data_IF_146102732701
#
_entry.id   IF_146102732701
#
_cell.length_a   1.000
_cell.length_b   1.000
_cell.length_c   1.000
_cell.angle_alpha   90.00
_cell.angle_beta   90.00
_cell.angle_gamma   90.00
#
_symmetry.space_group_name_H-M   'P 1'
#
loop_
_entity.id
_entity.type
_entity.pdbx_description
1 polymer ?
#
# COMPACT_ATOMS: atom_id res chain seq x y z
N UNK A 1 8.29 19.26 15.16
CA UNK A 1 9.05 18.74 14.40
C UNK A 1 8.83 17.10 14.26
N UNK A 2 8.90 17.04 13.01
CA UNK A 2 8.62 15.65 12.45
C UNK A 2 9.69 14.27 12.18
N UNK A 3 9.75 13.35 13.41
CA UNK A 3 10.52 12.58 13.29
C UNK A 3 10.70 11.63 12.81
N UNK A 4 11.60 11.31 11.76
CA UNK A 4 11.58 10.34 10.73
C UNK A 4 12.53 8.97 11.12
N UNK A 5 11.73 7.58 11.38
CA UNK A 5 12.44 6.75 11.49
C UNK A 5 13.12 5.75 10.20
N UNK A 6 14.07 5.44 10.22
CA UNK A 6 14.94 4.70 9.45
C UNK A 6 15.91 3.69 9.76
N UNK A 7 15.62 2.34 9.03
CA UNK A 7 16.28 1.09 9.44
C UNK A 7 17.86 1.54 8.54
N UNK A 8 18.84 1.88 9.35
CA UNK A 8 20.50 1.67 8.77
C UNK A 8 20.68 -0.16 8.62
N UNK A 9 20.82 -0.43 7.24
CA UNK A 9 21.58 -1.96 7.24
C UNK A 9 22.78 -1.54 6.24
N UNK A 10 23.91 -2.39 5.91
CA UNK A 10 25.29 -2.56 5.28
C UNK A 10 24.23 -3.61 4.18
N UNK A 11 24.55 -3.43 3.00
CA UNK A 11 24.51 -4.41 1.92
C UNK A 11 25.88 -4.22 0.60
N UNK A 12 26.52 -5.30 0.66
CA UNK A 12 27.41 -5.49 -0.04
C UNK A 12 28.92 -4.16 0.30
N UNK A 13 28.82 -4.22 1.99
CA UNK A 13 29.44 -2.97 2.36
C UNK A 13 29.09 -1.55 1.94
N UNK A 14 27.99 -1.13 1.72
CA UNK A 14 27.30 0.13 1.60
C UNK A 14 26.15 -0.04 2.72
N UNK A 15 26.63 0.87 3.85
CA UNK A 15 25.50 1.39 4.33
C UNK A 15 24.16 1.68 3.64
N UNK A 16 22.88 1.68 3.65
CA UNK A 16 21.74 2.10 3.08
C UNK A 16 21.04 2.18 4.36
N UNK A 17 20.06 3.61 4.23
CA UNK A 17 19.49 3.93 5.27
C UNK A 17 17.73 3.75 4.73
N UNK A 18 17.19 2.79 4.91
CA UNK A 18 15.56 2.71 4.51
C UNK A 18 14.21 3.60 5.42
N UNK A 19 13.70 4.32 4.68
CA UNK A 19 12.67 4.69 5.72
C UNK A 19 11.72 3.99 5.97
N UNK A 20 11.39 4.43 6.94
CA UNK A 20 10.06 3.22 7.55
C UNK A 20 8.97 4.20 7.91
N UNK A 21 8.96 5.31 8.23
CA UNK A 21 7.97 6.98 8.19
C UNK A 21 7.99 7.64 9.73
N UNK A 22 7.09 8.95 9.66
CA UNK A 22 7.10 9.66 10.09
C UNK A 22 6.28 9.52 11.43
N UNK A 23 7.12 10.35 12.62
CA UNK A 23 6.15 10.31 13.80
C UNK A 23 5.28 11.46 14.04
N UNK A 24 4.23 11.75 14.29
CA UNK A 24 3.18 11.08 15.03
C UNK A 24 2.45 9.81 14.34
N UNK A 25 2.18 9.85 12.63
CA UNK A 25 1.77 8.90 12.44
C UNK A 25 1.78 7.64 12.56
N UNK A 26 3.50 7.45 12.67
CA UNK A 26 3.64 5.95 12.94
C UNK A 26 4.05 5.85 14.46
N UNK A 27 3.70 4.99 15.22
CA UNK A 27 4.04 4.97 16.35
C UNK A 27 5.27 4.07 16.43
N UNK A 28 6.37 4.18 17.52
CA UNK A 28 7.60 3.66 17.73
C UNK A 28 7.31 1.68 17.81
N UNK A 29 6.58 1.43 18.33
CA UNK A 29 5.89 0.01 18.40
C UNK A 29 5.80 -0.42 16.92
N UNK A 30 5.02 0.29 16.08
CA UNK A 30 5.18 -0.50 14.71
C UNK A 30 5.95 0.14 13.84
N UNK A 31 6.80 1.29 14.10
CA UNK A 31 8.60 1.42 13.48
C UNK A 31 9.58 0.18 13.58
N UNK A 32 9.23 0.03 15.15
CA UNK A 32 9.84 -1.74 15.32
C UNK A 32 9.31 -2.80 14.35
N UNK A 33 8.03 -2.87 14.40
CA UNK A 33 7.55 -4.47 13.97
C UNK A 33 7.94 -4.17 12.14
N UNK A 34 7.99 -3.10 11.68
CA UNK A 34 7.88 -2.84 10.43
C UNK A 34 9.31 -3.11 10.12
N UNK A 35 10.51 -2.23 11.09
CA UNK A 35 12.15 -2.84 10.87
C UNK A 35 12.32 -4.38 10.52
N UNK A 36 11.45 -4.83 11.78
CA UNK A 36 11.70 -6.20 11.88
C UNK A 36 11.13 -7.13 10.42
N UNK A 37 10.16 -6.83 9.88
CA UNK A 37 9.77 -7.06 8.52
C UNK A 37 10.49 -7.14 7.43
N UNK A 38 11.09 -5.42 7.24
CA UNK A 38 12.14 -5.19 6.39
C UNK A 38 13.49 -6.01 6.71
N UNK A 39 13.74 -6.48 7.84
CA UNK A 39 15.60 -7.36 8.21
C UNK A 39 14.99 -8.58 7.21
N UNK A 40 13.87 -9.54 7.89
CA UNK A 40 13.24 -10.67 6.96
C UNK A 40 13.34 -10.56 5.70
N UNK A 41 12.69 -9.55 5.18
CA UNK A 41 13.46 -9.45 3.24
C UNK A 41 14.37 -9.35 3.04
N UNK A 42 14.84 -8.33 3.45
CA UNK A 42 16.70 -8.50 3.50
C UNK A 42 16.89 -9.91 3.36
N UNK A 43 16.73 -10.53 4.56
CA UNK A 43 17.23 -11.73 4.69
C UNK A 43 16.91 -12.98 3.98
N UNK A 44 16.03 -12.89 3.41
CA UNK A 44 15.16 -13.37 1.91
C UNK A 44 15.74 -13.12 0.66
N UNK A 45 16.46 -11.96 0.90
CA UNK A 45 17.28 -11.59 -0.87
C UNK A 45 16.57 -10.64 -1.39
N UNK A 46 14.64 -10.73 -0.52
CA UNK A 46 13.83 -9.94 -1.60
C UNK A 46 14.27 -8.41 -1.11
N UNK A 47 14.06 -7.41 -2.06
CA UNK A 47 14.37 -6.06 -1.94
C UNK A 47 13.08 -5.46 -1.49
N UNK A 48 13.13 -4.57 -0.54
CA UNK A 48 11.96 -4.07 0.15
C UNK A 48 11.11 -3.12 -0.37
N UNK A 49 11.70 -2.45 -1.59
CA UNK A 49 11.10 -1.65 -2.78
C UNK A 49 10.19 -2.36 -3.76
N UNK A 50 10.80 -3.57 -3.93
CA UNK A 50 9.53 -4.40 -4.53
C UNK A 50 8.53 -4.75 -4.57
N UNK A 51 8.58 -5.18 -3.05
CA UNK A 51 7.46 -5.51 -1.63
C UNK A 51 6.41 -4.33 -1.94
N UNK A 52 6.99 -2.82 -1.90
CA UNK A 52 6.15 -1.88 -1.27
C UNK A 52 5.78 -1.62 -2.58
N UNK A 53 6.19 -1.95 -4.04
CA UNK A 53 5.62 -1.55 -5.22
C UNK A 53 4.51 -2.56 -5.90
N UNK A 54 4.68 -3.65 -5.12
CA UNK A 54 3.29 -4.99 -5.26
C UNK A 54 2.16 -4.60 -4.50
N UNK A 55 2.58 -4.14 -3.16
CA UNK A 55 1.46 -3.62 -2.52
C UNK A 55 0.65 -2.36 -2.88
N UNK A 56 1.36 -1.63 -3.86
CA UNK A 56 1.07 -0.43 -4.17
C UNK A 56 -0.10 -0.97 -5.28
N UNK A 57 0.53 -1.48 -6.50
CA UNK A 57 -0.27 -2.25 -7.37
C UNK A 57 -1.31 -3.05 -7.00
N UNK A 58 -1.37 -3.87 -6.02
CA UNK A 58 -2.80 -4.14 -5.52
C UNK A 58 -3.55 -3.31 -5.13
N UNK A 59 -3.26 -2.27 -4.56
CA UNK A 59 -4.49 -1.45 -3.88
C UNK A 59 -4.77 0.12 -4.99
N UNK A 60 -4.19 -0.35 -6.22
CA UNK A 60 -4.27 0.27 -7.41
C UNK A 60 -5.34 -0.50 -8.18
N UNK A 61 -5.50 -1.91 -8.24
CA UNK A 61 -5.77 -3.10 -8.92
C UNK A 61 -7.43 -2.89 -8.01
N UNK A 62 -7.61 -2.82 -7.16
CA UNK A 62 -8.55 -2.81 -5.78
C UNK A 62 -9.31 -1.85 -6.43
N UNK A 63 -8.70 -0.54 -5.78
CA UNK A 63 -9.53 0.87 -6.52
C UNK A 63 -9.89 1.17 -7.37
N UNK A 64 -9.73 0.72 -8.87
CA UNK A 64 -10.21 0.12 -10.31
C UNK A 64 -11.14 -0.56 -10.01
N UNK A 65 -11.19 -1.95 -9.55
CA UNK A 65 -12.19 -2.45 -9.64
C UNK A 65 -13.27 -1.92 -9.05
N UNK A 66 -13.23 -1.47 -8.04
CA UNK A 66 -14.45 -0.36 -7.41
C UNK A 66 -14.56 0.18 -7.79
N UNK A 67 -13.94 0.86 -8.47
CA UNK A 67 -14.79 1.96 -9.45
C UNK A 67 -15.55 1.30 -10.58
N UNK A 68 -15.17 0.42 -11.38
CA UNK A 68 -16.20 -0.17 -12.22
C UNK A 68 -16.85 -0.85 -11.92
N UNK A 69 -16.87 -1.64 -10.97
CA UNK A 69 -18.35 -2.03 -10.54
C UNK A 69 -19.22 -1.17 -10.08
N UNK A 70 -19.20 -0.01 -9.33
CA UNK A 70 -19.98 1.51 -8.88
C UNK A 70 -20.64 1.82 -10.00
N UNK A 71 -19.66 1.89 -11.26
CA UNK A 71 -20.23 2.61 -12.97
C UNK A 71 -21.07 1.34 -13.13
N UNK A 72 -20.72 0.07 -13.32
CA UNK A 72 -21.58 -0.45 -13.98
C UNK A 72 -22.86 -0.97 -12.69
N UNK A 73 -22.83 -0.83 -11.67
CA UNK A 73 -23.90 -0.58 -11.09
C UNK A 73 -24.89 0.13 -10.30
N UNK A 74 -24.68 1.75 -11.16
CA UNK A 74 -25.02 3.01 -11.34
C UNK A 74 -26.11 2.98 -12.71
N UNK A 75 -24.92 1.82 -13.48
CA UNK A 75 -25.82 2.21 -14.94
C UNK A 75 -26.84 1.13 -14.75
N UNK A 76 -26.77 0.08 -13.91
CA UNK A 76 -28.16 -0.86 -14.49
C UNK A 76 -29.26 -0.40 -13.69
N UNK A 77 -28.80 0.25 -12.25
CA UNK A 77 -30.23 1.15 -11.71
C UNK A 77 -30.98 2.00 -12.64
N UNK A 78 -29.97 2.80 -13.47
CA UNK A 78 -30.74 3.94 -14.17
C UNK A 78 -31.36 3.30 -15.12
N UNK A 79 -30.38 2.15 -15.79
CA UNK A 79 -31.75 1.66 -16.84
C UNK A 79 -32.92 0.86 -16.36
N UNK A 80 -32.98 -0.14 -14.86
CA UNK A 80 -34.24 -0.48 -14.80
C UNK A 80 -35.23 0.43 -14.21
N UNK A 81 -34.52 2.15 -14.05
CA UNK A 81 -35.83 3.10 -13.67
C UNK A 81 -35.92 3.49 -14.74
N UNK A 82 -35.53 3.39 -15.70
CA UNK A 82 -36.39 4.22 -17.05
C UNK A 82 -37.28 3.03 -17.49
N UNK A 83 -36.71 1.57 -17.69
CA UNK A 83 -37.66 0.63 -18.11
C UNK A 83 -39.14 0.61 -17.04
N UNK A 84 -38.86 0.98 -15.60
CA UNK A 84 -40.55 1.42 -14.81
C UNK A 84 -40.82 2.19 -14.85
N UNK A 85 -40.18 3.30 -15.50
CA UNK A 85 -41.18 4.61 -15.52
C UNK A 85 -42.05 4.62 -17.07
N UNK A 86 -41.80 3.96 -17.93
CA UNK A 86 -42.18 3.44 -19.33
C UNK A 86 -43.04 2.43 -19.37
N UNK A 87 -43.75 1.85 -18.58
CA UNK A 87 -44.65 0.68 -18.39
C UNK A 87 -45.24 1.35 -16.94
#
# INVERSE_FOLDING_TARGET
MEEVFYLAKSLRGVTRRIKIGASPDLSIGYARQEARRLKTLIAKGINPNEEKRKQYMEDKKQRILNREERKASGLTFVHNKYINEFW
#
